data_IF_146216278767
#
_entry.id   IF_146216278767
#
_cell.length_a   1.000
_cell.length_b   1.000
_cell.length_c   1.000
_cell.angle_alpha   90.00
_cell.angle_beta   90.00
_cell.angle_gamma   90.00
#
_symmetry.space_group_name_H-M   'P 1'
#
loop_
_entity.id
_entity.type
_entity.pdbx_description
1 polymer ?
#
# COMPACT_ATOMS: atom_id res chain seq x y z
N UNK A 1 45.13 6.61 63.93
CA UNK A 1 46.05 6.68 62.55
C UNK A 1 46.17 5.66 61.50
N UNK A 2 45.80 5.99 60.25
CA UNK A 2 45.20 6.63 59.20
C UNK A 2 44.83 6.35 58.03
N UNK A 3 43.73 6.54 56.84
CA UNK A 3 43.95 6.11 55.48
C UNK A 3 42.96 5.19 55.18
N UNK A 4 41.26 5.31 55.24
CA UNK A 4 40.14 5.38 54.55
C UNK A 4 40.11 6.23 53.32
N UNK A 5 40.50 5.33 52.07
CA UNK A 5 40.30 5.51 50.76
C UNK A 5 38.86 6.81 50.67
N UNK A 6 39.98 8.01 50.19
CA UNK A 6 38.55 9.08 49.97
C UNK A 6 38.56 9.48 48.47
N UNK A 7 38.57 8.68 47.93
CA UNK A 7 38.85 8.78 45.90
C UNK A 7 38.13 8.07 45.11
N UNK A 8 37.04 7.60 45.21
CA UNK A 8 36.60 6.70 43.78
C UNK A 8 35.14 7.63 43.93
N UNK A 9 34.06 8.50 44.90
CA UNK A 9 32.95 8.48 44.23
C UNK A 9 32.95 9.72 43.80
N UNK A 10 33.85 10.78 42.97
CA UNK A 10 33.59 11.74 42.25
C UNK A 10 33.67 11.47 40.63
N UNK A 11 34.14 10.69 40.38
CA UNK A 11 34.42 10.14 39.07
C UNK A 11 33.41 9.64 38.09
N UNK A 12 32.32 9.03 38.79
CA UNK A 12 31.23 8.67 38.20
C UNK A 12 30.15 9.64 37.29
N UNK A 13 30.28 11.36 37.91
CA UNK A 13 28.99 12.11 37.73
C UNK A 13 29.35 12.74 36.09
N UNK A 14 30.76 12.32 35.85
CA UNK A 14 31.04 13.01 34.17
C UNK A 14 31.17 12.05 33.32
N UNK A 15 30.60 10.80 32.89
CA UNK A 15 30.62 9.97 32.48
C UNK A 15 29.12 9.58 31.13
N UNK A 16 28.00 10.55 30.96
CA UNK A 16 27.14 10.23 30.31
C UNK A 16 27.35 11.38 29.35
N UNK A 17 27.74 11.36 27.65
CA UNK A 17 28.17 12.44 27.10
C UNK A 17 26.69 12.41 25.79
N UNK A 18 25.47 11.69 26.93
CA UNK A 18 24.67 11.92 25.38
C UNK A 18 23.58 12.66 25.88
N UNK A 19 23.11 13.44 26.65
CA UNK A 19 22.21 14.29 27.30
C UNK A 19 22.90 15.93 27.02
N UNK A 20 21.77 16.62 26.76
CA UNK A 20 21.88 18.29 27.25
C UNK A 20 22.31 18.72 27.96
N UNK A 21 23.42 19.95 28.21
CA UNK A 21 24.13 20.67 28.90
C UNK A 21 22.79 21.24 29.90
N UNK A 22 21.48 22.17 29.43
CA UNK A 22 20.37 21.87 30.29
C UNK A 22 20.26 20.91 31.13
N UNK A 23 20.38 19.15 30.85
CA UNK A 23 19.81 18.18 31.60
C UNK A 23 20.78 18.06 32.27
N UNK A 24 22.35 17.97 32.31
CA UNK A 24 23.03 18.07 33.15
C UNK A 24 22.98 19.17 34.53
N UNK A 25 22.74 19.83 33.90
CA UNK A 25 22.86 21.72 34.54
C UNK A 25 21.45 20.81 35.99
N UNK A 26 20.53 20.53 35.33
CA UNK A 26 18.67 20.17 36.27
C UNK A 26 19.34 19.06 36.91
N UNK A 27 19.86 17.86 36.66
CA UNK A 27 20.45 16.97 37.51
C UNK A 27 21.79 17.29 38.56
N UNK A 28 22.31 17.87 38.51
CA UNK A 28 23.18 18.29 39.12
C UNK A 28 23.05 19.61 40.68
N UNK A 29 21.82 19.64 40.31
CA UNK A 29 21.08 21.02 40.96
C UNK A 29 20.37 20.29 42.26
N UNK A 30 19.46 19.09 41.45
CA UNK A 30 18.37 18.57 42.12
C UNK A 30 19.19 17.37 42.76
N UNK A 31 20.07 16.56 42.28
CA UNK A 31 20.92 15.82 43.19
C UNK A 31 22.02 16.75 44.32
N UNK A 32 21.91 17.59 44.12
CA UNK A 32 22.84 18.30 45.34
C UNK A 32 21.73 19.11 46.41
N UNK A 33 20.59 19.01 46.23
CA UNK A 33 19.46 19.46 47.01
C UNK A 33 19.14 18.26 47.58
N UNK A 34 19.09 17.73 46.74
CA UNK A 34 18.32 16.29 47.44
C UNK A 34 19.33 15.78 48.59
N UNK A 35 20.94 16.30 48.10
CA UNK A 35 22.19 15.60 49.27
C UNK A 35 21.77 16.02 50.84
N UNK A 36 21.56 17.48 49.99
CA UNK A 36 21.26 18.70 51.53
C UNK A 36 19.87 18.31 52.26
N UNK A 37 18.95 17.81 51.88
CA UNK A 37 17.45 17.91 52.27
C UNK A 37 17.86 16.05 53.21
N UNK A 38 18.63 15.47 52.76
CA UNK A 38 18.68 14.11 53.21
C UNK A 38 19.81 14.28 54.17
N UNK A 39 20.56 14.91 53.79
CA UNK A 39 22.04 15.36 55.44
C UNK A 39 20.73 15.79 56.30
N UNK A 40 20.23 17.07 56.73
CA UNK A 40 19.46 17.80 57.40
C UNK A 40 18.23 16.83 57.70
N UNK A 41 17.55 15.89 57.42
CA UNK A 41 16.42 15.17 57.75
C UNK A 41 16.93 13.78 58.49
N UNK A 42 18.21 13.32 57.95
CA UNK A 42 18.85 12.48 58.74
C UNK A 42 19.74 12.89 59.94
N UNK A 43 20.14 13.86 60.36
CA UNK A 43 20.95 14.29 60.93
C UNK A 43 20.13 14.94 62.31
N UNK A 44 18.84 15.55 62.03
CA UNK A 44 17.27 15.90 62.80
C UNK A 44 16.64 14.51 63.53
N UNK A 45 16.49 13.54 62.58
CA UNK A 45 15.73 12.50 63.20
C UNK A 45 16.46 10.85 63.71
N UNK A 46 16.19 10.60 64.50
CA UNK A 46 17.26 9.31 65.09
C UNK A 46 16.94 8.05 64.70
N UNK A 47 16.61 8.51 62.92
CA UNK A 47 17.02 7.16 62.32
C UNK A 47 18.44 6.67 62.25
N UNK A 48 19.18 6.83 62.72
CA UNK A 48 20.60 6.10 61.99
C UNK A 48 20.90 4.44 62.17
N UNK A 49 19.70 3.87 62.86
CA UNK A 49 20.43 2.77 62.99
C UNK A 49 19.71 1.39 62.18
N UNK A 50 19.18 1.56 60.44
CA UNK A 50 18.46 0.77 59.97
C UNK A 50 19.30 0.75 58.79
N UNK A 51 19.46 1.72 58.03
CA UNK A 51 20.03 1.70 56.59
C UNK A 51 21.46 2.89 56.36
N UNK A 52 22.09 2.22 55.85
CA UNK A 52 23.57 3.14 55.46
C UNK A 52 23.46 4.65 54.42
N UNK A 53 24.06 5.41 54.64
CA UNK A 53 23.43 6.43 53.18
C UNK A 53 23.79 5.89 52.30
N UNK A 54 24.73 5.38 52.03
CA UNK A 54 24.64 4.87 50.34
C UNK A 54 23.57 4.02 50.25
N UNK A 55 23.12 3.21 50.93
CA UNK A 55 21.83 2.18 50.69
C UNK A 55 20.62 3.17 50.01
N UNK A 56 20.04 4.45 50.71
CA UNK A 56 19.68 5.00 50.56
C UNK A 56 19.72 6.26 49.31
N UNK A 57 20.64 6.14 48.82
CA UNK A 57 21.20 6.90 47.91
C UNK A 57 20.89 6.12 46.45
N UNK A 58 21.36 4.34 46.51
CA UNK A 58 20.95 3.64 45.63
C UNK A 58 19.93 3.39 45.17
N UNK A 59 19.08 3.03 46.39
CA UNK A 59 17.35 2.93 46.25
C UNK A 59 16.60 4.17 45.68
N UNK A 60 16.94 5.36 45.45
CA UNK A 60 17.05 6.27 45.25
C UNK A 60 16.95 6.59 43.29
N UNK A 61 18.55 5.82 42.99
CA UNK A 61 18.52 6.50 42.15
C UNK A 61 18.10 4.79 41.12
N UNK A 62 17.81 3.69 41.88
CA UNK A 62 16.88 2.70 40.99
C UNK A 62 15.52 2.99 40.78
N UNK A 63 15.02 4.01 42.01
CA UNK A 63 13.58 4.48 41.31
C UNK A 63 13.62 5.36 40.82
N UNK A 64 14.03 6.17 40.49
CA UNK A 64 14.34 7.22 39.64
C UNK A 64 14.43 6.90 38.07
N UNK A 65 15.64 5.81 37.95
CA UNK A 65 15.84 5.19 36.62
C UNK A 65 14.45 4.38 35.90
N UNK A 66 13.98 3.86 37.38
CA UNK A 66 13.12 2.88 36.91
C UNK A 66 11.41 3.69 36.49
N UNK A 67 11.40 5.13 37.08
CA UNK A 67 10.85 6.01 36.70
C UNK A 67 11.14 6.85 35.67
N UNK A 68 12.23 6.96 35.18
CA UNK A 68 12.62 7.10 33.71
C UNK A 68 12.38 6.29 32.69
N UNK A 69 12.35 5.09 32.59
CA UNK A 69 12.55 4.02 31.86
C UNK A 69 10.94 3.86 31.83
N UNK A 70 10.31 3.80 32.73
CA UNK A 70 8.59 3.29 32.63
C UNK A 70 7.71 4.93 31.88
N UNK A 71 8.75 5.84 31.94
CA UNK A 71 8.01 7.21 31.07
C UNK A 71 8.29 7.31 29.93
N UNK A 72 9.28 6.70 29.56
CA UNK A 72 9.96 6.47 28.06
C UNK A 72 9.30 5.45 27.29
N UNK A 73 8.75 4.47 28.24
CA UNK A 73 7.74 3.06 27.34
C UNK A 73 6.04 3.54 26.99
N UNK A 74 5.82 4.61 27.97
CA UNK A 74 4.18 4.91 27.72
C UNK A 74 4.10 5.60 26.30
N UNK A 75 4.88 6.56 26.05
CA UNK A 75 3.99 6.94 24.56
C UNK A 75 4.42 6.30 22.95
N UNK A 76 5.60 4.93 23.00
CA UNK A 76 5.52 4.37 22.08
C UNK A 76 4.47 2.89 22.46
N UNK A 77 3.94 2.49 23.62
CA UNK A 77 2.44 1.84 23.72
C UNK A 77 1.22 2.47 23.16
N UNK A 78 1.54 3.16 23.80
CA UNK A 78 -0.11 4.48 23.02
C UNK A 78 0.27 4.48 21.47
N UNK A 79 0.59 4.96 21.28
CA UNK A 79 1.18 4.67 19.58
C UNK A 79 1.32 3.63 18.76
N UNK A 80 1.89 2.60 19.22
CA UNK A 80 1.35 1.36 18.87
C UNK A 80 0.20 0.98 18.97
N UNK A 81 -0.63 1.22 19.95
CA UNK A 81 -1.83 0.95 20.18
C UNK A 81 -2.65 1.64 18.99
N UNK A 82 -2.38 3.02 18.75
CA UNK A 82 -3.35 3.82 17.90
C UNK A 82 -3.28 3.33 16.70
N UNK A 83 -1.66 2.94 16.19
CA UNK A 83 -1.71 2.10 14.88
C UNK A 83 -2.51 1.31 14.68
N UNK A 84 -2.49 0.38 15.92
CA UNK A 84 -3.35 -1.10 15.69
C UNK A 84 -4.45 -0.59 15.33
N UNK A 85 -5.16 -0.12 16.23
CA UNK A 85 -6.79 0.49 15.96
C UNK A 85 -7.31 1.06 14.69
N UNK A 86 -6.17 2.03 14.16
CA UNK A 86 -6.51 2.60 12.62
C UNK A 86 -5.79 1.34 11.94
N UNK A 87 -5.37 0.61 11.89
CA UNK A 87 -4.82 -0.62 11.14
C UNK A 87 -6.15 -1.46 11.18
N UNK A 88 -6.46 -1.89 11.73
CA UNK A 88 -8.22 -2.81 12.15
C UNK A 88 -9.07 -2.20 11.71
N UNK A 89 -9.40 -0.48 11.61
CA UNK A 89 -10.36 -0.02 11.26
C UNK A 89 -10.26 0.21 9.43
N UNK A 90 -9.08 0.52 9.05
CA UNK A 90 -9.06 0.48 7.41
C UNK A 90 -8.85 -0.94 6.88
N UNK A 91 -8.41 -2.31 7.99
CA UNK A 91 -8.85 -3.82 7.39
C UNK A 91 -9.91 -3.91 7.20
N UNK A 92 -10.91 -3.48 8.30
CA UNK A 92 -12.53 -3.69 8.23
C UNK A 92 -13.27 -2.95 6.68
N UNK A 93 -13.06 -1.66 6.78
CA UNK A 93 -13.45 -0.49 5.83
C UNK A 93 -13.41 -1.70 4.11
N UNK A 94 -12.11 -1.87 4.36
CA UNK A 94 -11.21 -2.68 2.85
C UNK A 94 -12.28 -3.87 2.98
N UNK A 95 -12.50 -4.95 3.58
CA UNK A 95 -13.38 -5.71 3.82
C UNK A 95 -14.79 -5.58 3.21
N UNK A 96 -15.67 -4.81 4.02
CA UNK A 96 -16.49 -3.95 3.73
C UNK A 96 -16.94 -3.71 2.43
N UNK A 97 -16.25 -3.02 1.64
CA UNK A 97 -16.39 -2.86 0.46
C UNK A 97 -16.08 -3.82 -0.22
N UNK A 98 -15.23 -4.35 0.00
CA UNK A 98 -14.66 -5.33 -1.25
C UNK A 98 -16.14 -6.62 -1.33
N UNK A 99 -17.00 -6.85 0.06
CA UNK A 99 -17.77 -7.65 -0.15
C UNK A 99 -19.63 -6.61 -0.79
N UNK A 100 -19.03 -5.35 -0.52
CA UNK A 100 -20.08 -4.84 -1.27
C UNK A 100 -19.99 -4.73 -2.65
N UNK A 101 -19.08 -4.76 -3.09
CA UNK A 101 -18.60 -4.60 -4.70
C UNK A 101 -18.61 -6.34 -5.08
N UNK A 102 -18.23 -7.03 -4.56
CA UNK A 102 -18.92 -8.48 -4.83
C UNK A 102 -20.31 -8.43 -4.73
N UNK A 103 -21.11 -8.23 -3.92
CA UNK A 103 -22.31 -8.62 -3.77
C UNK A 103 -22.97 -7.60 -5.06
N UNK A 104 -23.00 -6.45 -5.49
CA UNK A 104 -23.42 -5.11 -6.56
C UNK A 104 -23.16 -5.94 -7.91
N UNK A 105 -21.70 -6.63 -7.48
CA UNK A 105 -21.76 -6.95 -9.12
C UNK A 105 -22.34 -8.33 -9.61
N UNK A 106 -22.87 -9.25 -8.92
CA UNK A 106 -23.65 -10.45 -9.13
C UNK A 106 -25.15 -9.60 -8.83
N UNK A 107 -25.44 -9.00 -8.34
CA UNK A 107 -26.77 -8.41 -8.26
C UNK A 107 -27.20 -7.28 -9.67
N UNK A 108 -26.12 -6.74 -10.48
CA UNK A 108 -26.05 -5.73 -11.42
C UNK A 108 -25.77 -6.67 -12.55
N UNK A 109 -25.36 -7.45 -12.96
CA UNK A 109 -24.69 -8.95 -13.70
C UNK A 109 -26.14 -9.42 -13.78
N UNK A 110 -27.04 -10.08 -13.02
CA UNK A 110 -28.17 -10.79 -13.24
C UNK A 110 -28.91 -9.96 -14.06
N UNK A 111 -29.63 -8.40 -14.02
CA UNK A 111 -29.88 -7.98 -15.26
C UNK A 111 -29.54 -7.25 -16.29
N UNK A 112 -28.27 -6.97 -16.24
CA UNK A 112 -27.29 -6.75 -17.10
C UNK A 112 -27.18 -8.08 -18.27
N UNK A 113 -26.99 -9.29 -17.76
CA UNK A 113 -26.92 -10.19 -18.70
C UNK A 113 -28.55 -10.84 -19.42
N UNK A 114 -29.44 -10.35 -18.45
CA UNK A 114 -30.85 -10.78 -18.84
C UNK A 114 -31.38 -9.70 -20.37
N UNK A 115 -30.33 -8.06 -19.91
CA UNK A 115 -30.92 -7.31 -21.07
C UNK A 115 -29.92 -7.89 -22.63
N UNK A 116 -28.83 -7.85 -22.32
CA UNK A 116 -27.44 -8.25 -23.09
C UNK A 116 -28.15 -9.46 -23.97
N UNK A 117 -29.35 -10.61 -23.53
CA UNK A 117 -29.77 -11.69 -23.82
C UNK A 117 -30.55 -11.14 -24.79
N UNK A 118 -31.96 -10.60 -24.25
CA UNK A 118 -32.58 -10.00 -25.32
C UNK A 118 -32.31 -8.96 -26.22
N UNK A 119 -31.24 -7.73 -26.00
CA UNK A 119 -30.91 -7.04 -27.27
C UNK A 119 -30.74 -8.10 -28.54
N UNK A 120 -29.69 -9.05 -28.82
CA UNK A 120 -29.90 -9.34 -29.81
C UNK A 120 -31.28 -10.33 -30.39
N UNK A 121 -32.27 -10.17 -29.66
CA UNK A 121 -33.32 -11.24 -29.96
C UNK A 121 -34.24 -10.18 -30.64
N UNK A 122 -34.21 -9.27 -29.72
CA UNK A 122 -35.13 -8.08 -30.29
C UNK A 122 -34.70 -7.53 -31.78
N UNK A 123 -33.12 -7.82 -31.98
CA UNK A 123 -32.74 -7.04 -33.24
C UNK A 123 -33.25 -8.12 -34.59
N UNK A 124 -33.22 -9.40 -34.16
CA UNK A 124 -34.18 -10.38 -35.12
C UNK A 124 -35.31 -10.25 -35.37
N UNK A 125 -36.50 -9.04 -34.99
CA UNK A 125 -37.35 -8.97 -35.21
C UNK A 125 -38.06 -7.76 -35.99
N UNK A 126 -38.85 -7.76 -36.44
CA UNK A 126 -38.96 -6.42 -37.40
C UNK A 126 -39.13 -5.32 -36.41
N UNK A 127 -38.13 -3.97 -36.53
CA UNK A 127 -38.01 -3.18 -35.88
C UNK A 127 -38.31 -1.77 -37.17
N UNK A 128 -38.72 -0.44 -36.34
CA UNK A 128 -38.77 0.35 -37.17
C UNK A 128 -37.45 1.23 -37.55
N UNK A 129 -37.06 1.59 -38.29
CA UNK A 129 -36.13 2.77 -38.58
C UNK A 129 -35.68 3.23 -37.18
N UNK A 130 -36.18 3.84 -36.31
CA UNK A 130 -36.38 4.56 -35.27
C UNK A 130 -35.77 3.93 -33.85
N UNK A 131 -36.51 2.78 -34.20
CA UNK A 131 -36.21 1.48 -33.01
C UNK A 131 -34.77 0.96 -33.43
N UNK A 132 -34.50 0.32 -34.42
CA UNK A 132 -33.04 0.19 -34.78
C UNK A 132 -31.49 1.43 -33.93
N UNK A 133 -32.34 2.62 -34.55
CA UNK A 133 -31.36 3.74 -34.12
C UNK A 133 -31.35 4.22 -32.54
N UNK A 134 -32.11 3.34 -31.77
CA UNK A 134 -32.20 3.33 -30.46
C UNK A 134 -31.58 1.82 -29.56
N UNK A 135 -31.46 0.64 -30.74
CA UNK A 135 -30.89 -0.69 -30.06
C UNK A 135 -29.46 -0.36 -30.11
N UNK A 136 -28.71 0.10 -31.19
CA UNK A 136 -27.03 0.24 -30.91
C UNK A 136 -26.93 0.95 -29.66
N UNK A 137 -27.21 2.01 -29.38
CA UNK A 137 -27.38 2.74 -28.03
C UNK A 137 -27.21 1.91 -26.73
N UNK A 138 -28.39 1.02 -27.04
CA UNK A 138 -28.47 0.69 -25.87
C UNK A 138 -27.90 -0.71 -25.18
N UNK A 139 -27.62 -1.55 -26.21
CA UNK A 139 -26.28 -2.12 -26.82
C UNK A 139 -24.99 -1.91 -26.18
N UNK A 140 -24.56 -1.16 -26.63
CA UNK A 140 -22.91 0.02 -26.27
C UNK A 140 -23.20 0.60 -25.32
N UNK A 141 -24.53 0.68 -23.98
CA UNK A 141 -24.18 0.89 -22.83
C UNK A 141 -24.38 0.01 -22.02
N UNK A 142 -25.31 -1.03 -22.28
CA UNK A 142 -24.97 -2.57 -22.00
C UNK A 142 -23.72 -3.25 -21.83
N UNK A 143 -23.28 -3.21 -23.04
CA UNK A 143 -21.71 -3.56 -22.70
C UNK A 143 -20.53 -2.71 -22.15
N UNK A 144 -20.86 -1.39 -22.17
CA UNK A 144 -20.27 -0.66 -21.50
C UNK A 144 -19.78 -0.50 -19.97
N UNK A 145 -21.37 -0.85 -19.19
CA UNK A 145 -21.62 -1.27 -17.83
C UNK A 145 -20.94 -2.21 -17.27
N UNK A 146 -21.07 -3.40 -18.29
CA UNK A 146 -20.54 -4.88 -18.06
C UNK A 146 -19.12 -4.79 -17.84
N UNK A 147 -18.32 -4.03 -18.59
CA UNK A 147 -17.31 -3.54 -18.64
C UNK A 147 -16.86 -3.02 -16.91
N UNK A 148 -17.50 -1.81 -16.74
CA UNK A 148 -16.86 -1.38 -15.74
C UNK A 148 -16.91 -1.57 -15.00
N UNK A 149 -17.99 -2.50 -14.72
CA UNK A 149 -18.28 -3.48 -13.18
C UNK A 149 -17.35 -4.78 -13.36
N UNK A 150 -17.13 -5.74 -14.21
CA UNK A 150 -15.57 -5.69 -13.83
C UNK A 150 -14.69 -5.93 -13.46
N UNK A 151 -14.22 -4.71 -14.33
CA UNK A 151 -12.75 -4.15 -13.97
C UNK A 151 -12.74 -3.43 -12.78
N UNK A 152 -14.12 -2.97 -12.04
CA UNK A 152 -14.30 -2.16 -10.42
C UNK A 152 -14.35 -3.84 -9.59
N UNK A 153 -14.82 -5.13 -10.43
CA UNK A 153 -14.47 -6.06 -9.82
C UNK A 153 -12.60 -6.91 -9.52
N UNK A 154 -12.04 -6.58 -10.56
CA UNK A 154 -10.52 -6.87 -11.00
C UNK A 154 -9.95 -5.96 -9.94
N UNK A 155 -10.09 -4.99 -9.89
CA UNK A 155 -9.18 -3.63 -8.77
C UNK A 155 -9.61 -4.47 -7.59
N UNK A 156 -11.14 -4.66 -6.79
CA UNK A 156 -10.89 -5.33 -5.97
C UNK A 156 -10.36 -6.21 -5.53
N UNK A 157 -10.48 -7.38 -6.71
CA UNK A 157 -9.53 -8.37 -6.40
C UNK A 157 -7.66 -8.44 -5.94
N UNK A 158 -7.48 -7.57 -6.92
CA UNK A 158 -6.37 -7.24 -7.13
C UNK A 158 -5.61 -6.48 -5.50
N UNK A 159 -6.43 -5.16 -5.14
CA UNK A 159 -6.13 -4.88 -3.83
C UNK A 159 -6.52 -5.99 -2.81
N UNK A 160 -6.53 -7.07 -2.96
CA UNK A 160 -6.70 -8.52 -1.87
C UNK A 160 -6.12 -9.11 -1.71
N UNK A 161 -4.93 -9.20 -2.64
CA UNK A 161 -3.95 -10.26 -3.27
C UNK A 161 -4.90 -11.83 -3.71
N UNK A 162 -6.03 -11.73 -4.10
CA UNK A 162 -6.82 -12.72 -4.30
C UNK A 162 -6.29 -13.02 -6.24
N UNK A 163 -6.01 -11.73 -6.77
CA UNK A 163 -5.76 -12.23 -7.91
C UNK A 163 -4.96 -13.00 -8.77
N UNK A 164 -5.51 -14.24 -9.51
CA UNK A 164 -4.58 -15.36 -9.61
C UNK A 164 -4.35 -15.27 -11.28
N UNK A 165 -3.19 -14.84 -11.43
CA UNK A 165 -2.83 -14.72 -12.65
C UNK A 165 -2.67 -16.83 -13.40
N UNK A 166 -3.16 -16.98 -14.36
CA UNK A 166 -3.29 -17.92 -15.07
C UNK A 166 -2.18 -18.26 -16.25
N UNK A 167 -1.19 -18.73 -15.63
CA UNK A 167 0.18 -18.23 -17.30
C UNK A 167 0.11 -19.27 -17.62
N UNK A 168 -0.18 -19.83 -19.03
CA UNK A 168 -0.42 -20.93 -19.97
C UNK A 168 0.85 -20.19 -21.13
N UNK A 169 1.66 -21.65 -21.66
CA UNK A 169 2.30 -21.00 -23.27
C UNK A 169 1.43 -20.10 -24.57
N UNK A 170 1.91 -19.71 -24.67
CA UNK A 170 0.77 -18.48 -25.72
C UNK A 170 1.96 -18.07 -26.65
N UNK A 171 1.63 -17.81 -28.02
CA UNK A 171 2.32 -17.08 -29.25
C UNK A 171 2.07 -16.02 -28.83
N UNK A 172 3.00 -15.14 -28.39
CA UNK A 172 2.99 -13.59 -28.31
C UNK A 172 2.43 -12.96 -29.58
N UNK A 173 3.04 -12.97 -31.06
CA UNK A 173 2.75 -12.74 -32.47
C UNK A 173 0.58 -12.83 -31.93
N UNK A 174 0.33 -14.16 -31.78
CA UNK A 174 -1.11 -13.88 -31.95
C UNK A 174 -1.69 -13.40 -30.90
N UNK A 175 -0.85 -13.26 -29.56
CA UNK A 175 -2.07 -12.47 -28.41
C UNK A 175 -1.76 -10.86 -29.18
N UNK A 176 -1.22 -10.28 -29.44
CA UNK A 176 -0.66 -8.92 -30.37
C UNK A 176 -1.63 -8.73 -31.57
N UNK A 177 -1.70 -9.60 -32.50
CA UNK A 177 -2.71 -9.46 -33.57
C UNK A 177 -3.89 -9.77 -33.13
N UNK A 178 -4.78 -10.57 -32.43
CA UNK A 178 -5.49 -10.76 -31.80
C UNK A 178 -6.05 -9.31 -30.87
N UNK A 179 -5.01 -8.74 -30.38
CA UNK A 179 -5.75 -7.35 -29.37
C UNK A 179 -5.51 -6.26 -30.60
N UNK A 180 -4.71 -6.26 -31.81
CA UNK A 180 -4.56 -5.14 -33.03
C UNK A 180 -5.90 -5.45 -33.69
N UNK A 181 -6.53 -6.27 -34.45
CA UNK A 181 -7.87 -6.69 -34.62
C UNK A 181 -9.15 -6.15 -33.80
N UNK A 182 -8.72 -6.33 -32.54
CA UNK A 182 -10.14 -5.92 -31.80
C UNK A 182 -10.29 -4.26 -31.82
N UNK A 183 -9.26 -3.80 -31.63
CA UNK A 183 -9.31 -1.90 -31.76
C UNK A 183 -9.23 -1.36 -33.36
N UNK A 184 -9.35 -2.47 -34.51
CA UNK A 184 -8.83 -2.19 -35.72
C UNK A 184 -10.47 -0.90 -36.27
N UNK A 185 -11.84 -1.27 -35.58
CA UNK A 185 -12.54 -1.13 -36.47
C UNK A 185 -13.18 0.32 -35.51
N UNK A 186 -12.61 0.92 -34.37
CA UNK A 186 -12.47 1.59 -33.62
C UNK A 186 -11.07 3.00 -34.30
N UNK A 187 -10.32 2.72 -34.82
CA UNK A 187 -9.65 3.22 -35.36
C UNK A 187 -10.01 4.12 -36.33
N UNK A 188 -10.51 2.77 -37.36
CA UNK A 188 -11.31 3.37 -38.47
C UNK A 188 -12.35 4.54 -38.56
N UNK A 189 -13.10 3.93 -37.80
CA UNK A 189 -14.27 5.04 -37.11
C UNK A 189 -13.21 6.32 -36.38
N UNK A 190 -12.28 6.51 -36.35
CA UNK A 190 -11.85 7.53 -36.08
C UNK A 190 -10.97 8.16 -36.92
N UNK A 191 -10.51 7.71 -38.59
CA UNK A 191 -9.71 8.21 -39.36
C UNK A 191 -7.92 7.94 -39.08
N UNK A 192 -8.23 7.05 -37.62
CA UNK A 192 -6.51 7.20 -37.38
C UNK A 192 -6.22 5.88 -37.95
N UNK A 193 -4.68 6.32 -38.29
CA UNK A 193 -3.82 5.36 -39.08
C UNK A 193 -2.90 4.48 -37.84
N UNK A 194 -2.70 3.01 -38.03
CA UNK A 194 -2.44 2.06 -37.05
C UNK A 194 -1.45 1.50 -37.58
N UNK A 195 -0.22 1.33 -36.52
CA UNK A 195 0.92 1.11 -36.49
C UNK A 195 1.58 0.03 -35.69
N UNK A 196 1.69 -1.57 -36.47
CA UNK A 196 2.36 -2.44 -35.46
C UNK A 196 3.57 -3.07 -35.36
N UNK A 197 4.66 -2.37 -34.86
CA UNK A 197 5.82 -3.26 -34.89
C UNK A 197 6.33 -4.54 -34.13
N UNK A 198 6.16 -5.36 -34.57
CA UNK A 198 6.14 -6.57 -33.75
C UNK A 198 8.14 -7.10 -34.16
N UNK A 199 9.54 -6.99 -33.35
CA UNK A 199 10.36 -7.64 -33.27
C UNK A 199 10.65 -8.62 -33.75
N UNK A 200 11.59 -8.94 -35.12
CA UNK A 200 11.22 -10.74 -35.59
C UNK A 200 12.63 -11.45 -34.01
N UNK A 201 13.28 -10.92 -33.55
CA UNK A 201 13.78 -11.41 -32.16
C UNK A 201 13.44 -12.14 -31.06
N UNK A 202 11.90 -11.51 -31.19
CA UNK A 202 11.02 -11.72 -30.08
C UNK A 202 10.60 -13.50 -30.37
N UNK A 203 10.65 -14.58 -28.88
CA UNK A 203 9.95 -15.44 -28.81
C UNK A 203 8.72 -15.88 -29.36
N UNK A 204 9.07 -16.58 -29.92
CA UNK A 204 7.60 -17.35 -30.71
C UNK A 204 6.43 -17.55 -29.89
N UNK A 205 6.89 -18.25 -28.22
CA UNK A 205 5.79 -18.55 -27.41
C UNK A 205 6.39 -17.75 -25.79
N UNK A 206 5.58 -17.54 -25.19
CA UNK A 206 5.73 -17.14 -23.50
C UNK A 206 4.90 -18.09 -23.15
N UNK A 207 5.11 -17.80 -21.46
CA UNK A 207 4.38 -18.25 -20.62
C UNK A 207 3.81 -17.09 -20.05
N UNK A 208 2.59 -16.95 -20.65
CA UNK A 208 1.91 -15.34 -19.78
C UNK A 208 0.12 -16.03 -19.59
N UNK A 209 -0.25 -15.30 -18.98
CA UNK A 209 -1.97 -14.68 -19.06
C UNK A 209 -2.25 -14.59 -20.32
N UNK A 210 -3.33 -14.90 -21.24
CA UNK A 210 -3.27 -14.43 -22.20
C UNK A 210 -4.56 -13.64 -22.24
N UNK A 211 -5.47 -13.58 -21.57
CA UNK A 211 -6.56 -12.84 -21.56
C UNK A 211 -6.42 -11.55 -20.55
N UNK A 212 -5.14 -11.52 -19.32
CA UNK A 212 -4.69 -10.48 -18.74
C UNK A 212 -4.37 -9.61 -19.73
N UNK A 213 -2.97 -10.01 -20.66
CA UNK A 213 -2.06 -9.30 -21.35
C UNK A 213 -3.09 -8.69 -22.93
N UNK A 214 -4.30 -9.48 -23.35
CA UNK A 214 -4.95 -8.58 -23.69
C UNK A 214 -5.78 -7.54 -23.31
N UNK A 215 -6.25 -8.00 -22.45
CA UNK A 215 -6.74 -6.70 -21.40
C UNK A 215 -6.35 -5.26 -21.12
N UNK A 216 -4.96 -5.70 -20.78
CA UNK A 216 -4.01 -4.75 -20.49
C UNK A 216 -3.70 -3.91 -21.84
N UNK A 217 -3.06 -4.87 -23.33
CA UNK A 217 -2.81 -4.06 -24.28
C UNK A 217 -4.26 -3.30 -25.00
N UNK A 218 -5.77 -3.68 -24.56
CA UNK A 218 -6.73 -3.23 -25.57
C UNK A 218 -7.02 -1.96 -24.53
N UNK A 219 -6.37 -1.72 -23.18
CA UNK A 219 -7.07 -0.76 -22.25
C UNK A 219 -6.09 0.26 -23.01
N UNK A 220 -4.59 0.24 -22.93
CA UNK A 220 -3.79 1.18 -23.59
C UNK A 220 -4.11 1.59 -24.72
N UNK A 221 -4.38 0.86 -25.97
CA UNK A 221 -4.61 1.28 -27.17
C UNK A 221 -6.18 1.79 -26.77
N UNK A 222 -7.13 1.62 -26.58
CA UNK A 222 -8.50 2.40 -26.26
C UNK A 222 -7.80 3.49 -26.09
N UNK A 223 -6.88 3.69 -25.24
CA UNK A 223 -6.71 5.02 -24.39
C UNK A 223 -5.98 5.79 -25.47
N UNK A 224 -5.11 5.35 -26.08
CA UNK A 224 -4.16 6.18 -26.76
C UNK A 224 -5.36 6.43 -27.99
N UNK A 225 -6.35 5.83 -28.80
CA UNK A 225 -7.55 5.87 -29.44
C UNK A 225 -8.52 7.09 -29.03
N UNK A 226 -8.35 7.06 -27.71
CA UNK A 226 -9.34 8.22 -27.02
C UNK A 226 -9.06 9.18 -27.01
N UNK A 227 -7.55 9.82 -26.84
CA UNK A 227 -6.75 10.91 -26.74
C UNK A 227 -6.15 11.14 -27.77
N UNK A 228 -5.99 10.69 -28.98
CA UNK A 228 -5.65 11.00 -30.16
C UNK A 228 -7.04 11.67 -31.22
N UNK A 229 -6.58 12.71 -31.77
CA UNK A 229 -7.77 13.40 -32.53
C UNK A 229 -7.61 12.99 -34.05
N UNK A 230 -6.16 13.13 -34.20
CA UNK A 230 -5.52 12.75 -35.69
C UNK A 230 -4.15 12.26 -35.98
N UNK A 231 -4.27 11.92 -36.65
CA UNK A 231 -2.65 10.74 -37.22
C UNK A 231 -2.78 9.66 -37.27
N UNK A 232 -1.97 8.80 -36.24
CA UNK A 232 -1.55 8.28 -35.89
C UNK A 232 -1.25 7.13 -34.60
N UNK A 233 -1.67 5.93 -34.18
CA UNK A 233 -1.60 5.27 -33.17
C UNK A 233 -0.51 4.37 -33.71
N UNK A 234 0.38 4.14 -32.69
CA UNK A 234 1.71 2.90 -32.94
C UNK A 234 1.97 1.68 -31.85
N UNK A 235 2.05 0.60 -32.08
CA UNK A 235 2.21 -0.56 -31.00
C UNK A 235 3.84 -0.76 -31.55
N UNK A 236 4.54 -0.65 -30.66
CA UNK A 236 5.99 -1.05 -30.92
C UNK A 236 6.43 -2.20 -29.57
N UNK A 237 7.00 -3.41 -30.41
CA UNK A 237 7.22 -4.55 -28.97
C UNK A 237 8.57 -4.61 -29.14
N UNK A 238 9.93 -4.27 -28.94
CA UNK A 238 10.60 -4.76 -28.43
C UNK A 238 11.36 -5.72 -27.92
N UNK A 239 12.50 -6.71 -28.34
CA UNK A 239 13.23 -7.02 -27.47
C UNK A 239 14.01 -6.02 -26.29
N UNK A 240 13.57 -6.04 -25.42
CA UNK A 240 14.86 -5.19 -24.52
C UNK A 240 15.59 -6.68 -23.83
N UNK A 241 16.99 -6.24 -24.40
CA UNK A 241 18.59 -6.51 -23.81
C UNK A 241 18.30 -6.60 -22.16
N UNK A 242 18.41 -7.61 -21.76
CA UNK A 242 18.74 -7.74 -20.32
C UNK A 242 19.73 -6.76 -20.02
N UNK A 243 19.19 -5.86 -18.99
CA UNK A 243 21.12 -5.33 -18.66
C UNK A 243 21.45 -5.67 -17.34
N UNK A 244 22.80 -6.84 -17.96
CA UNK A 244 23.15 -7.32 -17.39
C UNK A 244 23.47 -8.54 -17.62
N UNK A 245 23.75 -9.70 -18.04
CA UNK A 245 24.85 -10.39 -17.97
C UNK A 245 25.93 -10.38 -19.58
N UNK A 246 26.54 -9.69 -19.36
CA UNK A 246 28.22 -9.19 -20.30
C UNK A 246 29.17 -10.57 -19.07
N UNK A 247 30.24 -11.03 -20.03
CA UNK A 247 30.81 -12.21 -19.92
C UNK A 247 31.73 -11.65 -18.96
#
# INVERSE_FOLDING_TARGET
FSGAHFGIVLTCIFCIPVLPFWHQLIMGTTFTLSIRVLHTYVLKSDLPKLLDSEQVIFLFVIVSCAWLHSRQGQPIFHLAQDLKTANEELIQARNTERRFLALMSHEIRTPLTGLLGFLPLLQQTELSPRQQEYMEPMKASADLLMRVINDLLDHAKLQAGKFQLVPEPAVLRKIINDTANMVRASLEAKGLEFIVHISQSLPAQIVTDVKRMQQMLTNLLNNAIKFTQFGSVSLDVPLLETPGEGP
#
